data_IF_933667082950
#
_entry.id   IF_933667082950
#
_cell.length_a   1.000
_cell.length_b   1.000
_cell.length_c   1.000
_cell.angle_alpha   90.00
_cell.angle_beta   90.00
_cell.angle_gamma   90.00
#
_symmetry.space_group_name_H-M   'P 1'
#
loop_
_entity.id
_entity.type
_entity.pdbx_description
1 polymer ?
#
# COMPACT_ATOMS: atom_id res chain seq x y z
N UNK A 1 -20.10 -5.36 -17.03
CA UNK A 1 -20.21 -6.81 -16.28
C UNK A 1 -21.62 -7.58 -17.35
N UNK A 2 -22.20 -7.50 -16.62
CA UNK A 2 -23.79 -8.39 -17.38
C UNK A 2 -24.04 -8.56 -18.01
N UNK A 3 -23.41 -7.50 -19.28
CA UNK A 3 -23.42 -7.53 -20.94
C UNK A 3 -22.27 -8.40 -21.35
N UNK A 4 -20.76 -8.62 -20.50
CA UNK A 4 -19.91 -9.42 -20.77
C UNK A 4 -20.18 -10.70 -20.34
N UNK A 5 -20.54 -10.92 -19.26
CA UNK A 5 -20.97 -12.77 -18.81
C UNK A 5 -21.94 -12.96 -19.81
N UNK A 6 -23.18 -11.96 -20.36
CA UNK A 6 -24.45 -12.56 -20.98
C UNK A 6 -23.80 -13.03 -22.50
N UNK A 7 -22.84 -12.21 -23.06
CA UNK A 7 -22.23 -12.07 -24.65
C UNK A 7 -21.51 -13.59 -24.39
N UNK A 8 -20.79 -13.78 -23.15
CA UNK A 8 -19.97 -15.50 -23.52
C UNK A 8 -20.83 -16.93 -23.15
N UNK A 9 -21.97 -16.47 -22.42
CA UNK A 9 -23.24 -17.83 -22.41
C UNK A 9 -23.37 -17.46 -21.18
N UNK A 10 -22.70 -16.48 -20.08
CA UNK A 10 -23.89 -16.42 -18.45
C UNK A 10 -22.78 -16.93 -17.54
N UNK A 11 -23.19 -17.26 -16.85
CA UNK A 11 -22.62 -17.44 -15.51
C UNK A 11 -22.24 -18.72 -15.28
N UNK A 12 -22.20 -19.96 -16.16
CA UNK A 12 -21.80 -21.47 -16.03
C UNK A 12 -21.05 -21.19 -17.14
N UNK A 13 -20.87 -20.78 -18.44
CA UNK A 13 -19.55 -20.51 -19.37
C UNK A 13 -18.83 -19.96 -18.55
N UNK A 14 -18.96 -18.73 -17.40
CA UNK A 14 -17.92 -18.15 -16.94
C UNK A 14 -16.94 -19.23 -15.88
N UNK A 15 -17.51 -20.00 -15.35
CA UNK A 15 -17.38 -20.95 -14.65
C UNK A 15 -16.26 -22.08 -15.10
N UNK A 16 -17.05 -22.30 -16.23
CA UNK A 16 -16.02 -23.81 -17.07
C UNK A 16 -14.77 -23.18 -17.52
N UNK A 17 -14.18 -21.72 -17.12
CA UNK A 17 -13.45 -21.03 -18.13
C UNK A 17 -12.04 -21.63 -17.52
N UNK A 18 -11.48 -22.36 -18.14
CA UNK A 18 -9.71 -22.62 -17.85
C UNK A 18 -8.62 -21.94 -18.27
N UNK A 19 -7.77 -21.44 -16.52
CA UNK A 19 -7.00 -20.42 -17.28
C UNK A 19 -5.75 -21.38 -17.94
N UNK A 20 -4.77 -21.05 -19.08
CA UNK A 20 -4.32 -21.91 -20.11
C UNK A 20 -2.71 -21.89 -19.06
N UNK A 21 -2.38 -21.13 -18.02
CA UNK A 21 -1.17 -20.86 -16.91
C UNK A 21 -1.48 -20.79 -15.81
N UNK A 22 -2.53 -21.37 -14.90
CA UNK A 22 -3.12 -21.41 -13.71
C UNK A 22 -1.73 -20.64 -12.97
N UNK A 23 -2.13 -19.87 -12.15
CA UNK A 23 -1.11 -19.12 -10.74
C UNK A 23 -1.31 -19.54 -9.80
N UNK A 24 0.10 -19.62 -8.92
CA UNK A 24 0.25 -20.57 -7.50
C UNK A 24 -0.75 -19.18 -6.60
N UNK A 25 -1.62 -20.07 -6.04
CA UNK A 25 -2.18 -19.24 -5.03
C UNK A 25 -1.66 -18.19 -4.53
N UNK A 26 -0.60 -18.48 -3.99
CA UNK A 26 0.62 -17.72 -2.81
C UNK A 26 1.20 -16.38 -3.52
N UNK A 27 0.96 -16.57 -4.92
CA UNK A 27 1.50 -15.46 -6.25
C UNK A 27 0.42 -14.53 -6.38
N UNK A 28 -0.61 -15.52 -6.66
CA UNK A 28 -2.07 -15.10 -6.57
C UNK A 28 -2.20 -13.61 -5.46
N UNK A 29 -2.39 -14.02 -4.21
CA UNK A 29 -2.25 -13.15 -3.42
C UNK A 29 -1.76 -12.26 -3.18
N UNK A 30 0.30 -12.24 -3.23
CA UNK A 30 1.24 -11.61 -3.13
C UNK A 30 0.68 -10.41 -4.27
N UNK A 31 0.36 -10.72 -5.13
CA UNK A 31 -0.01 -10.15 -6.30
C UNK A 31 -1.29 -8.85 -5.55
N UNK A 32 -2.18 -9.47 -5.32
CA UNK A 32 -3.42 -8.21 -4.80
C UNK A 32 -2.87 -7.76 -3.81
N UNK A 33 -2.02 -8.09 -2.75
CA UNK A 33 -1.93 -7.14 -1.25
C UNK A 33 -0.29 -6.11 -2.01
N UNK A 34 0.47 -6.37 -3.09
CA UNK A 34 1.18 -5.43 -3.89
C UNK A 34 0.62 -4.73 -4.56
N UNK A 35 -0.69 -4.84 -5.46
CA UNK A 35 -1.09 -3.67 -5.49
C UNK A 35 -1.75 -2.15 -5.15
N UNK A 36 -1.79 -2.67 -3.51
CA UNK A 36 -2.78 -2.17 -2.68
C UNK A 36 -1.75 -1.54 -1.12
N UNK A 37 -0.80 -2.34 -1.08
CA UNK A 37 0.00 -2.77 0.21
C UNK A 37 0.57 -0.94 0.37
N UNK A 38 0.52 -0.22 -0.45
CA UNK A 38 1.29 1.01 -0.42
C UNK A 38 0.05 1.98 0.32
N UNK A 39 -1.31 1.81 -0.53
CA UNK A 39 -2.43 2.43 0.15
C UNK A 39 -2.34 1.98 1.47
N UNK A 40 -2.70 1.17 2.10
CA UNK A 40 -2.41 0.99 3.35
C UNK A 40 -1.13 1.04 3.87
N UNK A 41 -0.20 1.89 3.86
CA UNK A 41 0.62 2.27 5.04
C UNK A 41 0.79 3.99 4.90
N UNK A 42 -0.29 4.31 3.81
CA UNK A 42 -0.50 5.58 3.96
C UNK A 42 -1.83 6.29 4.38
N UNK A 43 -2.58 5.12 5.10
CA UNK A 43 -3.68 5.25 5.53
C UNK A 43 -4.14 6.78 6.46
N UNK A 44 -2.47 6.98 7.36
CA UNK A 44 -2.53 7.75 7.96
C UNK A 44 -2.77 9.10 7.54
N UNK A 45 -2.28 9.25 6.02
CA UNK A 45 -2.39 11.13 5.98
C UNK A 45 -3.51 11.23 5.53
N UNK A 46 -4.73 10.19 4.97
CA UNK A 46 -6.20 10.75 4.65
C UNK A 46 -6.77 10.90 6.23
N UNK A 47 -6.92 9.82 7.02
CA UNK A 47 -7.38 9.40 7.92
C UNK A 47 -7.27 10.55 9.14
N UNK A 48 -6.08 10.81 9.18
CA UNK A 48 -5.79 12.90 9.92
C UNK A 48 -6.72 13.50 9.96
N UNK A 49 -7.67 13.38 8.97
CA UNK A 49 -8.96 14.43 8.58
C UNK A 49 -9.72 14.07 9.12
N UNK A 50 -9.81 12.89 9.69
CA UNK A 50 -11.13 12.48 9.84
C UNK A 50 -11.50 13.06 11.71
N UNK A 51 -12.88 12.71 11.73
CA UNK A 51 -13.44 13.22 13.31
C UNK A 51 -12.72 12.20 14.45
N UNK A 52 -12.90 10.78 14.11
CA UNK A 52 -12.78 9.52 15.09
C UNK A 52 -12.10 8.72 14.31
N UNK A 53 -11.05 8.39 15.23
CA UNK A 53 -9.77 6.95 14.49
C UNK A 53 -10.78 5.65 14.49
N UNK A 54 -11.32 5.89 15.28
CA UNK A 54 -12.37 4.32 15.49
C UNK A 54 -13.53 4.01 14.00
N UNK A 55 -13.73 5.29 13.83
CA UNK A 55 -14.79 5.44 12.62
C UNK A 55 -14.03 5.63 11.32
N UNK A 56 -12.88 6.14 11.05
CA UNK A 56 -11.95 6.31 9.85
C UNK A 56 -11.61 4.74 9.73
N UNK A 57 -11.00 3.47 10.72
CA UNK A 57 -10.68 2.83 10.42
C UNK A 57 -11.92 1.68 9.76
N UNK A 58 -13.30 2.11 10.75
CA UNK A 58 -14.17 0.96 10.21
C UNK A 58 -14.23 1.47 8.39
N UNK A 59 -14.72 2.43 8.46
CA UNK A 59 -15.04 3.05 6.60
C UNK A 59 -14.14 2.65 6.02
N UNK A 60 -12.86 3.06 6.18
CA UNK A 60 -11.49 2.00 5.47
C UNK A 60 -11.73 0.87 4.90
N UNK A 61 -11.98 0.04 5.90
CA UNK A 61 -12.12 -1.41 6.00
C UNK A 61 -13.36 -1.82 5.06
N UNK A 62 -14.38 -1.17 5.05
CA UNK A 62 -15.49 -1.47 4.45
C UNK A 62 -15.30 -0.89 2.99
N UNK A 63 -15.10 0.49 2.95
CA UNK A 63 -14.87 1.19 1.86
C UNK A 63 -13.73 0.12 0.87
N UNK A 64 -12.50 -0.07 1.52
CA UNK A 64 -11.17 -1.00 0.58
C UNK A 64 -12.03 -2.25 0.18
N UNK A 65 -13.11 -3.15 1.01
CA UNK A 65 -13.05 -4.35 0.89
C UNK A 65 -14.19 -4.24 -0.30
N UNK A 66 -15.24 -3.51 -0.63
CA UNK A 66 -16.63 -3.40 -0.94
C UNK A 66 -15.88 -3.07 -2.73
N UNK A 67 -14.62 -1.64 -2.37
CA UNK A 67 -14.15 -1.30 -4.01
C UNK A 67 -13.26 -2.51 -4.32
N UNK A 68 -12.37 -2.88 -3.55
CA UNK A 68 -11.25 -3.69 -4.18
C UNK A 68 -12.11 -5.24 -4.26
N UNK A 69 -12.89 -5.77 -3.87
CA UNK A 69 -14.12 -6.73 -4.36
C UNK A 69 -14.23 -6.98 -5.97
N UNK A 70 -15.04 -5.27 -6.26
CA UNK A 70 -15.60 -5.47 -7.17
C UNK A 70 -14.85 -4.84 -8.16
N UNK A 71 -14.19 -4.12 -8.14
CA UNK A 71 -13.05 -4.08 -9.53
C UNK A 71 -11.81 -5.44 -9.57
N UNK A 72 -11.33 -5.96 -8.74
CA UNK A 72 -10.75 -7.26 -9.21
C UNK A 72 -12.30 -8.69 -9.78
N UNK A 73 -13.44 -8.53 -9.54
CA UNK A 73 -14.80 -9.13 -9.97
C UNK A 73 -14.72 -8.47 -11.14
N UNK A 74 -14.71 -7.07 -11.61
CA UNK A 74 -14.81 -6.77 -13.26
C UNK A 74 -13.86 -7.20 -13.75
N UNK A 75 -12.17 -6.83 -13.79
CA UNK A 75 -11.36 -7.25 -14.00
C UNK A 75 -11.84 -8.87 -14.57
N UNK A 76 -11.57 -9.35 -13.57
CA UNK A 76 -11.71 -11.23 -14.31
C UNK A 76 -12.67 -11.71 -15.18
N UNK A 77 -13.98 -10.89 -14.98
CA UNK A 77 -15.27 -11.01 -15.72
C UNK A 77 -14.41 -10.65 -17.35
N UNK A 78 -14.17 -9.32 -17.01
CA UNK A 78 -13.72 -8.50 -18.63
C UNK A 78 -12.72 -9.41 -19.32
N UNK A 79 -11.48 -9.98 -18.34
CA UNK A 79 -10.42 -10.47 -19.13
C UNK A 79 -11.09 -12.33 -19.37
N UNK A 80 -11.84 -12.72 -18.95
CA UNK A 80 -12.66 -13.90 -18.90
C UNK A 80 -13.51 -13.71 -20.26
N UNK A 81 -14.30 -12.79 -20.28
CA UNK A 81 -15.18 -12.70 -21.50
C UNK A 81 -15.10 -12.09 -22.49
N UNK A 82 -13.60 -11.36 -22.60
CA UNK A 82 -13.60 -10.37 -23.75
C UNK A 82 -11.97 -10.56 -24.02
N UNK A 83 -11.17 -11.10 -22.93
CA UNK A 83 -9.76 -11.36 -22.74
C UNK A 83 -9.03 -9.58 -22.37
N UNK A 84 -9.95 -9.13 -22.35
CA UNK A 84 -9.67 -7.65 -21.47
C UNK A 84 -9.52 -7.08 -20.32
N UNK A 85 -7.97 -6.89 -20.03
CA UNK A 85 -7.93 -6.40 -18.38
C UNK A 85 -8.59 -5.17 -17.97
N UNK A 86 -8.53 -4.29 -18.54
CA UNK A 86 -9.29 -2.69 -18.51
C UNK A 86 -11.05 -3.11 -18.52
N UNK A 87 -11.29 -2.25 -17.78
CA UNK A 87 -12.88 -2.46 -17.94
C UNK A 87 -13.17 -1.26 -19.04
N UNK A 88 -12.48 -0.11 -19.38
CA UNK A 88 -12.78 0.69 -20.22
C UNK A 88 -12.33 0.29 -21.59
N UNK A 89 -11.49 -0.45 -22.09
CA UNK A 89 -11.92 -1.27 -23.29
C UNK A 89 -13.03 -1.76 -23.11
N UNK A 90 -13.41 -3.24 -21.97
CA UNK A 90 -14.06 -3.96 -22.22
C UNK A 90 -16.04 -2.93 -22.22
N UNK A 91 -15.64 -1.92 -22.21
CA UNK A 91 -17.03 -0.96 -22.29
C UNK A 91 -16.65 -0.35 -23.91
N UNK A 92 -15.34 0.21 -24.61
CA UNK A 92 -15.40 0.47 -25.83
C UNK A 92 -15.99 -0.70 -26.70
N UNK A 93 -15.65 -1.97 -26.33
CA UNK A 93 -15.84 -3.20 -27.25
C UNK A 93 -17.31 -3.06 -27.07
N UNK A 94 -18.05 -3.24 -25.82
CA UNK A 94 -19.50 -2.79 -25.60
C UNK A 94 -20.67 -1.86 -26.56
N UNK A 95 -19.70 -1.07 -27.02
CA UNK A 95 -20.26 0.51 -28.18
C UNK A 95 -20.18 1.40 -27.13
N UNK A 96 -20.24 1.36 -25.58
CA UNK A 96 -20.39 2.24 -24.81
C UNK A 96 -19.07 3.40 -24.17
N UNK A 97 -18.91 3.71 -25.75
CA UNK A 97 -17.72 4.29 -25.47
C UNK A 97 -17.50 5.91 -24.60
N UNK A 98 -18.80 6.79 -24.79
CA UNK A 98 -18.81 8.16 -23.54
C UNK A 98 -18.49 7.65 -22.04
N UNK A 99 -19.65 6.42 -21.68
CA UNK A 99 -18.94 6.10 -20.53
C UNK A 99 -17.22 5.87 -20.41
N UNK A 100 -16.80 4.97 -21.02
CA UNK A 100 -15.47 4.39 -21.47
C UNK A 100 -14.42 5.60 -20.72
N UNK A 101 -14.88 6.59 -21.51
CA UNK A 101 -14.09 7.55 -21.62
C UNK A 101 -13.96 8.42 -20.22
N UNK A 102 -15.43 8.70 -19.73
CA UNK A 102 -15.41 9.25 -18.14
C UNK A 102 -14.92 8.24 -17.21
N UNK A 103 -15.26 7.00 -17.34
CA UNK A 103 -14.58 6.11 -16.28
C UNK A 103 -13.19 5.94 -16.03
N UNK A 104 -12.02 5.70 -17.39
CA UNK A 104 -11.02 5.86 -17.46
C UNK A 104 -10.34 7.25 -16.83
N UNK A 105 -11.16 8.33 -17.32
CA UNK A 105 -10.43 9.43 -16.86
C UNK A 105 -10.63 9.79 -15.36
N UNK A 106 -11.37 9.38 -14.96
CA UNK A 106 -12.16 9.67 -13.74
C UNK A 106 -10.83 8.69 -12.42
N UNK A 107 -11.06 7.63 -12.98
CA UNK A 107 -10.06 6.37 -12.27
C UNK A 107 -8.81 6.63 -12.41
N UNK A 108 -8.03 7.01 -13.29
CA UNK A 108 -6.44 7.72 -13.56
C UNK A 108 -6.71 8.75 -12.82
N UNK A 109 -7.02 9.96 -12.67
CA UNK A 109 -7.25 11.06 -12.65
C UNK A 109 -7.04 11.04 -10.99
N UNK A 110 -7.99 10.81 -10.14
CA UNK A 110 -8.38 10.58 -8.76
C UNK A 110 -7.40 9.76 -7.72
N UNK A 111 -6.58 8.35 -8.57
CA UNK A 111 -5.77 8.05 -8.03
C UNK A 111 -4.44 8.09 -8.38
N UNK A 112 -4.15 9.01 -9.44
CA UNK A 112 -3.11 9.80 -9.77
C UNK A 112 -2.66 10.73 -8.72
N UNK A 113 -3.90 11.35 -8.16
CA UNK A 113 -3.81 12.91 -7.94
C UNK A 113 -3.88 12.24 -6.24
N UNK A 114 -4.54 11.16 -5.63
CA UNK A 114 -3.99 10.95 -4.37
C UNK A 114 -2.15 10.36 -4.44
N UNK A 115 -1.91 9.70 -5.33
CA UNK A 115 -0.44 8.68 -5.32
C UNK A 115 1.09 10.39 -5.57
N UNK A 116 0.29 11.72 -6.18
CA UNK A 116 0.81 12.73 -6.43
C UNK A 116 1.44 13.25 -4.97
N UNK A 117 -0.06 13.54 -4.41
CA UNK A 117 -0.31 14.05 -3.15
C UNK A 117 0.72 13.81 -2.16
N UNK A 118 0.58 11.81 -1.60
CA UNK A 118 1.21 11.48 -0.73
C UNK A 118 2.73 11.21 -1.11
N UNK A 119 3.42 11.11 -2.47
CA UNK A 119 5.02 11.03 -2.33
C UNK A 119 5.12 12.55 -2.31
N UNK A 120 4.32 14.01 -2.69
CA UNK A 120 4.92 15.35 -2.53
C UNK A 120 5.11 15.16 -0.87
N UNK A 121 4.12 14.90 -0.32
CA UNK A 121 4.45 15.26 1.58
C UNK A 121 5.33 14.52 1.88
N UNK A 122 5.60 13.18 0.98
CA UNK A 122 6.69 12.71 1.97
C UNK A 122 7.97 13.24 1.34
N UNK A 123 7.91 13.98 0.26
CA UNK A 123 9.78 14.19 -0.12
C UNK A 123 9.53 15.66 0.55
N UNK A 124 8.61 16.57 0.77
CA UNK A 124 8.37 17.60 1.19
C UNK A 124 8.92 17.87 2.57
N UNK A 125 8.95 16.76 3.54
CA UNK A 125 9.17 16.33 4.89
C UNK A 125 10.41 16.01 4.78
N UNK A 126 10.52 15.66 3.56
CA UNK A 126 12.80 15.58 3.88
C UNK A 126 13.48 16.00 3.29
N UNK A 127 12.73 17.13 2.45
CA UNK A 127 14.03 18.15 1.63
C UNK A 127 13.56 19.52 2.24
N UNK A 128 12.47 19.90 2.86
CA UNK A 128 11.92 21.21 3.16
C UNK A 128 11.36 22.05 2.06
N UNK A 129 11.11 21.38 0.96
CA UNK A 129 10.85 21.75 -0.58
C UNK A 129 9.12 21.93 -0.46
N UNK A 130 8.68 22.92 -1.10
CA UNK A 130 6.83 22.78 -1.44
C UNK A 130 6.42 21.35 -1.88
N UNK A 131 5.57 20.96 -1.48
CA UNK A 131 4.70 19.59 -1.50
C UNK A 131 4.55 19.84 -2.95
N UNK A 132 4.35 21.01 -3.36
CA UNK A 132 3.19 21.39 -5.01
C UNK A 132 4.50 20.88 -6.53
N UNK A 133 5.68 21.30 -5.86
CA UNK A 133 6.93 21.40 -6.49
C UNK A 133 7.46 20.05 -6.65
N UNK A 134 7.49 19.50 -5.77
CA UNK A 134 8.14 18.45 -5.76
C UNK A 134 6.52 17.01 -6.47
N UNK A 135 5.59 17.18 -6.21
CA UNK A 135 4.16 16.36 -6.66
C UNK A 135 4.40 16.44 -8.41
N UNK A 136 5.17 17.58 -8.87
CA UNK A 136 5.00 17.49 -10.00
C UNK A 136 6.32 17.12 -10.98
N UNK A 137 7.39 17.14 -10.16
CA UNK A 137 8.52 16.24 -10.34
C UNK A 137 8.32 14.58 -9.98
N UNK A 138 7.52 14.51 -9.32
CA UNK A 138 7.24 13.14 -9.10
C UNK A 138 6.57 12.81 -10.39
N UNK A 139 5.54 13.50 -10.71
CA UNK A 139 4.58 13.41 -11.90
C UNK A 139 5.37 12.69 -13.19
N UNK A 140 6.08 13.93 -13.64
CA UNK A 140 6.89 13.70 -14.82
C UNK A 140 8.30 12.71 -14.91
N UNK A 141 9.00 12.29 -13.45
CA UNK A 141 9.76 11.17 -13.08
C UNK A 141 8.83 10.05 -13.35
N UNK A 142 7.47 9.66 -12.79
CA UNK A 142 6.53 8.48 -12.70
C UNK A 142 6.19 8.25 -13.92
N UNK A 143 5.64 9.40 -14.87
CA UNK A 143 5.16 9.23 -15.93
C UNK A 143 6.62 8.53 -16.90
N UNK A 144 7.83 8.83 -17.03
CA UNK A 144 9.05 8.45 -17.58
C UNK A 144 9.09 6.99 -17.17
N UNK A 145 8.90 6.46 -16.14
CA UNK A 145 9.11 4.92 -15.27
C UNK A 145 7.86 4.25 -15.76
N UNK A 146 6.82 5.07 -16.17
CA UNK A 146 5.89 3.75 -16.46
C UNK A 146 6.08 3.08 -17.78
N UNK A 147 7.13 3.91 -18.67
CA UNK A 147 7.41 3.00 -19.76
C UNK A 147 8.28 1.47 -19.46
N UNK A 148 8.72 1.95 -18.36
CA UNK A 148 9.52 0.85 -17.89
C UNK A 148 8.66 -0.60 -16.92
N UNK A 149 8.02 0.26 -16.26
CA UNK A 149 6.99 -0.64 -15.43
C UNK A 149 5.51 -1.26 -16.10
N UNK A 150 5.18 -0.76 -17.17
CA UNK A 150 4.56 -1.22 -18.17
C UNK A 150 4.86 -2.94 -18.68
N UNK A 151 6.01 -2.74 -18.92
CA UNK A 151 6.87 -4.11 -18.97
C UNK A 151 7.23 -5.25 -18.02
N UNK A 152 7.26 -4.97 -16.72
CA UNK A 152 7.93 -5.20 -15.41
C UNK A 152 6.53 -5.27 -14.26
N UNK A 153 5.28 -5.20 -14.83
CA UNK A 153 4.29 -4.99 -13.74
C UNK A 153 4.28 -6.08 -12.86
N UNK A 154 4.33 -7.47 -12.74
CA UNK A 154 4.24 -8.45 -12.20
C UNK A 154 5.15 -8.66 -11.37
N UNK A 155 6.56 -8.46 -11.83
CA UNK A 155 7.72 -8.12 -10.98
C UNK A 155 8.00 -7.34 -10.03
N UNK A 156 7.41 -5.91 -10.47
CA UNK A 156 7.24 -4.25 -9.52
C UNK A 156 5.65 -5.15 -8.19
N UNK A 157 4.94 -5.50 -8.51
CA UNK A 157 4.11 -5.85 -7.54
C UNK A 157 4.31 -7.04 -7.20
N UNK A 158 5.27 -7.76 -6.88
CA UNK A 158 6.05 -8.77 -6.27
C UNK A 158 6.63 -8.10 -5.02
N UNK A 159 8.39 -7.42 -6.01
CA UNK A 159 8.72 -6.51 -5.07
C UNK A 159 7.66 -5.37 -3.83
N UNK A 160 7.11 -4.66 -4.30
CA UNK A 160 5.75 -4.20 -3.29
C UNK A 160 5.19 -5.01 -2.61
N UNK A 161 4.84 -5.95 -2.87
CA UNK A 161 4.25 -7.10 -1.85
C UNK A 161 5.01 -7.27 -0.55
N UNK A 162 6.90 -7.40 -0.63
CA UNK A 162 7.94 -8.01 0.19
C UNK A 162 8.38 -6.40 0.68
N UNK A 163 8.73 -5.62 0.22
CA UNK A 163 9.07 -4.49 0.27
C UNK A 163 8.36 -3.18 1.46
N UNK A 164 7.56 -3.19 1.15
CA UNK A 164 6.30 -2.52 1.79
C UNK A 164 5.34 -2.17 3.16
N UNK A 165 4.90 -4.18 3.36
CA UNK A 165 4.61 -4.28 4.45
C UNK A 165 5.79 -4.13 5.82
N UNK A 166 6.78 -4.80 5.56
CA UNK A 166 7.75 -4.57 7.07
C UNK A 166 7.59 -2.88 7.62
N UNK A 167 7.62 -1.82 6.56
CA UNK A 167 7.71 -0.89 7.36
C UNK A 167 6.46 -0.69 7.88
N UNK A 168 5.13 -0.91 7.16
CA UNK A 168 3.64 -0.95 8.35
C UNK A 168 4.27 -1.59 9.76
N UNK A 169 4.65 -2.80 9.70
CA UNK A 169 5.33 -4.11 10.81
C UNK A 169 5.61 -2.93 11.96
N UNK A 170 6.91 -2.20 11.31
CA UNK A 170 7.68 -1.61 12.53
C UNK A 170 7.27 -0.15 12.59
N UNK A 171 6.33 0.86 11.58
CA UNK A 171 5.37 1.89 12.50
C UNK A 171 4.14 1.06 13.54
N UNK A 172 3.88 0.39 13.32
CA UNK A 172 2.83 -0.55 14.33
C UNK A 172 3.84 -1.09 15.58
N UNK A 173 4.52 -2.12 15.57
CA UNK A 173 4.89 -2.19 16.76
C UNK A 173 6.17 -0.66 17.43
N UNK A 174 6.73 -0.08 16.75
CA UNK A 174 6.99 1.18 17.12
C UNK A 174 5.88 2.21 18.26
N UNK A 175 4.66 2.47 17.61
CA UNK A 175 3.56 3.20 18.34
C UNK A 175 2.95 2.42 19.20
N UNK A 176 2.91 1.27 19.45
CA UNK A 176 2.55 0.00 20.44
C UNK A 176 3.09 0.16 21.79
N UNK A 177 4.89 0.31 21.58
CA UNK A 177 5.86 0.40 22.44
C UNK A 177 6.08 1.48 22.50
N UNK A 178 6.30 2.26 22.26
CA UNK A 178 6.68 3.92 22.38
C UNK A 178 5.09 4.89 22.92
N UNK A 179 4.02 4.51 23.06
CA UNK A 179 2.63 5.13 22.90
C UNK A 179 2.15 6.52 23.54
N UNK A 180 3.35 6.37 24.60
CA UNK A 180 3.27 7.50 25.52
C UNK A 180 4.26 8.74 25.25
N UNK A 181 5.53 8.19 24.34
CA UNK A 181 5.76 9.63 23.62
C UNK A 181 5.51 10.03 22.25
N UNK A 182 4.33 9.54 22.22
CA UNK A 182 3.57 10.41 20.90
C UNK A 182 2.20 11.09 21.45
N UNK A 183 2.06 10.77 22.86
CA UNK A 183 0.99 11.66 23.46
C UNK A 183 1.89 12.96 23.86
N UNK A 184 2.80 13.22 24.01
CA UNK A 184 3.68 13.73 24.30
C UNK A 184 4.57 14.67 23.27
N UNK A 185 4.28 14.56 22.01
CA UNK A 185 4.75 14.53 20.85
C UNK A 185 5.46 16.01 21.05
N UNK A 186 4.83 16.86 21.50
CA UNK A 186 5.58 18.58 21.15
C UNK A 186 7.03 18.67 22.28
N UNK A 187 7.10 17.49 23.16
CA UNK A 187 8.53 17.52 24.33
C UNK A 187 9.36 16.71 24.47
N UNK A 188 9.13 15.82 23.75
CA UNK A 188 9.58 14.31 23.15
C UNK A 188 11.04 14.94 22.12
N UNK A 189 11.54 14.37 22.11
CA UNK A 189 13.21 14.59 21.06
C UNK A 189 12.90 13.30 20.61
N UNK A 190 12.69 13.71 19.00
CA UNK A 190 12.66 12.01 18.35
C UNK A 190 14.36 11.99 17.82
N UNK A 191 14.39 10.43 17.98
CA UNK A 191 15.73 10.23 17.22
C UNK A 191 15.81 10.70 15.79
N UNK A 192 16.48 11.31 14.72
CA UNK A 192 16.14 11.90 13.60
C UNK A 192 16.67 10.51 12.50
N UNK A 193 17.27 9.46 12.81
CA UNK A 193 17.27 7.83 11.85
C UNK A 193 17.41 6.45 13.26
N UNK A 194 16.56 6.08 12.95
CA UNK A 194 16.86 5.13 13.59
C UNK A 194 17.38 3.55 12.39
N UNK A 195 18.72 3.46 12.47
CA UNK A 195 19.18 2.79 11.92
C UNK A 195 18.45 0.87 12.54
N UNK A 196 18.25 0.94 13.31
CA UNK A 196 17.12 -0.90 13.91
C UNK A 196 16.25 -0.45 13.10
N UNK A 197 15.28 0.70 12.79
CA UNK A 197 14.15 0.73 12.92
C UNK A 197 14.27 -0.20 10.86
N UNK A 198 15.67 0.90 10.14
CA UNK A 198 15.87 0.37 8.84
C UNK A 198 16.61 -1.44 8.77
N UNK A 199 17.14 -1.97 9.56
CA UNK A 199 17.68 -2.86 10.14
C UNK A 199 16.23 -3.84 9.78
N UNK A 200 15.39 -3.59 10.87
CA UNK A 200 13.97 -4.31 11.38
C UNK A 200 13.36 -4.49 9.72
N UNK A 201 13.32 -3.26 9.14
CA UNK A 201 12.45 -3.29 7.46
C UNK A 201 13.68 -4.62 6.68
N UNK A 202 14.62 -4.22 6.78
CA UNK A 202 15.37 -5.48 6.01
C UNK A 202 15.41 -6.94 6.11
N UNK A 203 15.33 -7.16 7.72
CA UNK A 203 15.30 -7.91 8.26
C UNK A 203 13.47 -8.71 7.62
N UNK A 204 12.86 -7.66 7.85
CA UNK A 204 11.17 -8.44 7.69
C UNK A 204 11.27 -8.51 5.87
N UNK A 205 11.93 -7.83 5.14
CA UNK A 205 12.10 -8.77 3.09
C UNK A 205 12.53 -10.01 3.20
N UNK A 206 13.63 -10.14 3.86
CA UNK A 206 14.41 -10.96 4.00
C UNK A 206 14.18 -12.15 4.68
N UNK A 207 12.71 -12.01 5.45
CA UNK A 207 11.22 -13.20 6.03
C UNK A 207 10.92 -13.22 5.19
N UNK A 208 10.30 -12.26 4.49
CA UNK A 208 9.01 -12.67 3.22
C UNK A 208 10.08 -13.50 2.14
N UNK A 209 10.96 -13.20 2.00
CA UNK A 209 12.18 -14.08 0.37
C UNK A 209 11.78 -15.40 0.93
N UNK A 210 12.26 -15.69 2.59
CA UNK A 210 12.74 -16.91 3.08
C UNK A 210 12.35 -18.08 3.95
N UNK A 211 11.21 -17.23 4.17
CA UNK A 211 9.77 -17.88 4.96
C UNK A 211 9.11 -18.75 3.96
N UNK A 212 8.35 -20.00 4.37
CA UNK A 212 7.57 -20.63 3.49
C UNK A 212 5.94 -19.69 3.98
N UNK A 213 5.41 -19.44 2.75
CA UNK A 213 4.10 -19.10 3.11
C UNK A 213 3.43 -17.54 2.56
N UNK A 214 3.19 -16.92 3.12
CA UNK A 214 2.41 -15.43 2.30
C UNK A 214 3.70 -14.51 2.44
N UNK A 215 4.12 -14.31 1.63
CA UNK A 215 5.21 -13.19 1.55
C UNK A 215 5.08 -12.39 2.25
N UNK A 216 3.65 -11.37 2.21
CA UNK A 216 3.44 -10.42 2.70
C UNK A 216 3.13 -10.78 4.44
N UNK A 217 2.79 -11.09 4.89
CA UNK A 217 2.82 -11.71 5.85
C UNK A 217 3.76 -11.79 6.91
N UNK A 218 5.19 -12.47 6.12
CA UNK A 218 6.39 -13.01 6.65
C UNK A 218 6.93 -11.77 6.77
N UNK A 219 6.47 -10.89 5.86
CA UNK A 219 7.27 -9.61 5.99
C UNK A 219 7.26 -8.27 7.32
N UNK A 220 6.05 -8.21 7.43
CA UNK A 220 4.98 -7.63 8.29
C UNK A 220 5.48 -8.25 9.66
N UNK A 221 5.59 -9.69 9.97
CA UNK A 221 5.70 -10.21 11.35
C UNK A 221 7.12 -9.90 11.40
N UNK A 222 8.42 -10.54 10.48
CA UNK A 222 9.49 -10.38 10.41
C UNK A 222 9.61 -8.90 10.83
N UNK A 223 9.66 -7.89 10.22
CA UNK A 223 9.76 -6.44 10.23
C UNK A 223 9.17 -5.93 12.04
N UNK A 224 8.33 -6.49 11.98
CA UNK A 224 7.65 -5.91 13.62
C UNK A 224 8.35 -6.68 14.63
N UNK A 225 8.68 -8.17 14.80
CA UNK A 225 9.17 -8.66 15.37
C UNK A 225 10.63 -8.09 15.85
N UNK A 226 11.32 -7.93 14.67
CA UNK A 226 12.70 -7.69 14.81
C UNK A 226 12.69 -6.23 15.24
N UNK A 227 11.99 -5.40 15.11
CA UNK A 227 11.76 -4.16 15.71
C UNK A 227 11.93 -4.08 17.28
N UNK A 228 10.68 -5.33 17.67
CA UNK A 228 10.43 -5.39 19.13
C UNK A 228 11.38 -5.60 20.03
N UNK A 229 12.23 -6.42 19.50
CA UNK A 229 13.93 -7.31 19.66
C UNK A 229 14.78 -6.92 19.59
N UNK A 230 15.30 -5.77 18.77
CA UNK A 230 16.47 -5.64 18.63
C UNK A 230 16.57 -3.90 18.99
N UNK A 231 15.22 -3.01 19.16
CA UNK A 231 15.11 -2.13 19.05
C UNK A 231 15.40 -1.25 20.93
N UNK A 232 15.08 -2.44 22.30
CA UNK A 232 15.24 -2.34 23.09
C UNK A 232 16.90 -2.69 23.66
N UNK A 233 17.34 -3.08 23.10
CA UNK A 233 18.44 -4.05 23.06
C UNK A 233 19.43 -3.23 22.63
N UNK A 234 19.53 -2.48 21.54
CA UNK A 234 20.64 -1.74 20.87
C UNK A 234 20.52 0.05 20.92
N UNK A 235 18.85 0.53 21.19
CA UNK A 235 18.98 1.77 21.69
C UNK A 235 18.97 2.24 23.26
N UNK A 236 19.32 1.13 23.98
CA UNK A 236 18.91 1.23 25.78
C UNK A 236 19.38 2.52 25.87
N UNK A 237 20.67 3.08 25.38
CA UNK A 237 21.02 4.58 26.12
C UNK A 237 20.49 5.22 25.44
N UNK A 238 19.77 5.64 24.21
CA UNK A 238 18.74 7.03 23.74
C UNK A 238 17.62 6.66 24.28
N UNK A 239 16.96 5.29 24.56
CA UNK A 239 15.54 5.49 25.31
C UNK A 239 15.93 5.73 26.81
N UNK A 240 16.69 5.38 27.83
CA UNK A 240 17.39 5.94 28.83
C UNK A 240 17.28 7.08 28.79
N UNK A 241 18.18 8.09 27.86
CA UNK A 241 18.46 9.42 28.23
C UNK A 241 17.11 10.36 27.81
N UNK A 242 15.78 9.25 27.07
CA UNK A 242 14.81 10.55 27.05
C UNK A 242 13.89 10.58 27.78
N UNK A 243 13.71 9.31 28.99
CA UNK A 243 13.73 9.22 29.77
C UNK A 243 13.56 10.17 31.39
N UNK A 244 14.99 10.23 30.92
CA UNK A 244 15.48 11.08 32.53
C UNK A 244 14.89 12.65 31.91
N UNK A 245 14.52 12.89 30.88
CA UNK A 245 14.23 14.23 30.72
C UNK A 245 12.92 15.12 30.87
N UNK A 246 12.36 13.49 30.61
CA UNK A 246 10.75 13.70 30.83
C UNK A 246 10.77 13.67 32.41
N UNK A 247 11.13 12.94 33.35
CA UNK A 247 10.86 13.17 34.41
C UNK A 247 11.37 14.82 35.24
N UNK A 248 12.43 15.47 34.42
CA UNK A 248 13.20 16.66 35.39
C UNK A 248 12.30 17.72 34.79
N UNK A 249 11.03 17.21 33.77
CA UNK A 249 10.80 18.49 33.13
C UNK A 249 8.99 18.44 33.33
N UNK A 250 8.92 17.73 34.66
CA UNK A 250 7.37 17.36 35.28
C UNK A 250 7.66 18.34 36.86
N UNK A 251 8.93 18.57 37.33
CA UNK A 251 9.18 19.37 38.56
C UNK A 251 9.42 20.95 38.66
#
# INVERSE_FOLDING_TARGET
MWLAVNGMGGLDALKAVVPAQPLDFNVALALVVGSFISAGTLTADFVRFGRNAKLAVLVAMVAFFLGNSLMFIFGAAGAAALGMADISDVMIAQGLLLPAIVVLGLNIWTTNDNALYASGLGFANITGMSSKTLSVINGIIGTVCALWLYNNFVGWLTFLSAAIPPVGGVIIADYLMNRRRYEHFATTRMMSVNWVAILAVALGIAAGHWLPGIVPVNAVLGGALSYLILNPILNRKTTAAMTHVEVNSVE
#
